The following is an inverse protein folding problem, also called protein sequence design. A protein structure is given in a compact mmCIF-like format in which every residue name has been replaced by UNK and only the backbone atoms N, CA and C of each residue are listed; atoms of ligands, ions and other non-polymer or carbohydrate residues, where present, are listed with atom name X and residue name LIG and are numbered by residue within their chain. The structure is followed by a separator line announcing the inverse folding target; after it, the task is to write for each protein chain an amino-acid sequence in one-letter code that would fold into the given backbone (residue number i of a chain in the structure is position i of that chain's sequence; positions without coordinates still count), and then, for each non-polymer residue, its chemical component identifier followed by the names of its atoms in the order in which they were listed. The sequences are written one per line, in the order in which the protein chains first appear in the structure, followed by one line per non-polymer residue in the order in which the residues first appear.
data_IF_155453862743
#
_entry.id   IF_155453862743
#
_cell.length_a   1.000
_cell.length_b   1.000
_cell.length_c   1.000
_cell.angle_alpha   90.00
_cell.angle_beta   90.00
_cell.angle_gamma   90.00
#
_symmetry.space_group_name_H-M   'P 1'
#
loop_
_entity.id
_entity.type
_entity.pdbx_description
1 polymer ?
#
# COMPACT_ATOMS: atom_id res chain seq x y z
N UNK A 1 8.64 -44.12 -28.68
CA UNK A 1 10.02 -43.96 -27.77
C UNK A 1 9.12 -44.34 -26.37
N UNK A 2 9.25 -45.73 -25.80
CA UNK A 2 8.86 -45.45 -24.16
C UNK A 2 9.85 -45.08 -23.75
N UNK A 3 9.20 -43.89 -22.98
CA UNK A 3 10.03 -43.36 -22.03
C UNK A 3 10.09 -43.96 -20.83
N UNK A 4 10.50 -44.93 -20.28
CA UNK A 4 10.72 -45.94 -19.06
C UNK A 4 11.05 -44.27 -18.06
N UNK A 5 10.55 -44.14 -17.29
CA UNK A 5 10.22 -43.22 -15.74
C UNK A 5 11.38 -44.21 -15.25
N UNK A 6 12.75 -43.06 -15.26
CA UNK A 6 13.43 -43.44 -14.32
C UNK A 6 13.40 -44.06 -13.02
N UNK A 7 13.97 -45.06 -12.48
CA UNK A 7 13.35 -45.26 -11.15
C UNK A 7 13.39 -44.54 -10.03
N UNK A 8 12.59 -44.21 -9.21
CA UNK A 8 12.58 -43.42 -8.29
C UNK A 8 13.88 -42.65 -7.62
N UNK A 9 14.40 -44.30 -6.87
CA UNK A 9 16.05 -43.52 -6.46
C UNK A 9 17.27 -43.18 -7.51
N UNK A 10 16.84 -43.67 -8.70
CA UNK A 10 18.05 -42.89 -9.83
C UNK A 10 17.37 -41.64 -10.12
N UNK A 11 16.43 -41.39 -10.60
CA UNK A 11 16.09 -40.41 -10.37
C UNK A 11 16.30 -38.65 -9.37
N UNK A 12 16.16 -39.06 -8.50
CA UNK A 12 16.71 -38.71 -6.98
C UNK A 12 18.34 -38.39 -7.47
N UNK A 13 19.54 -39.05 -7.17
CA UNK A 13 20.53 -39.41 -7.47
C UNK A 13 20.91 -38.36 -8.56
N UNK A 14 20.34 -38.78 -9.76
CA UNK A 14 20.63 -37.92 -10.74
C UNK A 14 20.41 -36.26 -10.71
N UNK A 15 19.46 -35.65 -9.99
CA UNK A 15 19.35 -34.78 -9.55
C UNK A 15 19.66 -33.95 -8.58
N UNK A 16 20.00 -35.01 -7.37
CA UNK A 16 21.56 -34.52 -6.32
C UNK A 16 22.59 -34.14 -7.04
N UNK A 17 23.25 -34.64 -8.31
CA UNK A 17 24.11 -34.35 -8.89
C UNK A 17 24.42 -33.29 -10.06
N UNK A 18 23.00 -32.66 -10.45
CA UNK A 18 23.03 -32.03 -11.99
C UNK A 18 22.93 -31.07 -11.03
N UNK A 19 21.85 -30.72 -10.63
CA UNK A 19 20.90 -29.35 -9.93
C UNK A 19 22.18 -28.49 -9.22
N UNK A 20 22.70 -28.72 -8.28
CA UNK A 20 23.54 -27.96 -7.34
C UNK A 20 24.79 -27.15 -8.73
N UNK A 21 24.96 -28.09 -9.39
CA UNK A 21 25.98 -27.56 -10.48
C UNK A 21 25.04 -26.45 -11.37
N UNK A 22 23.81 -26.47 -12.22
CA UNK A 22 23.61 -25.96 -12.63
C UNK A 22 22.92 -24.64 -11.86
N UNK A 23 22.80 -24.48 -10.70
CA UNK A 23 22.82 -23.76 -9.73
C UNK A 23 23.63 -23.07 -9.80
N UNK A 24 25.39 -23.21 -9.01
CA UNK A 24 26.14 -22.40 -8.88
C UNK A 24 26.91 -22.33 -9.55
N UNK A 25 27.37 -22.98 -11.02
CA UNK A 25 28.01 -22.56 -12.02
C UNK A 25 27.14 -22.40 -13.50
N UNK A 26 26.22 -23.04 -13.52
CA UNK A 26 25.31 -22.87 -14.96
C UNK A 26 24.61 -21.73 -15.08
N UNK A 27 23.81 -21.14 -13.89
CA UNK A 27 23.27 -19.56 -14.32
C UNK A 27 23.66 -18.65 -13.79
N UNK A 28 25.05 -18.92 -13.51
CA UNK A 28 25.60 -18.01 -13.26
C UNK A 28 26.78 -17.82 -13.94
N UNK A 29 27.00 -18.33 -15.35
CA UNK A 29 27.94 -18.71 -15.65
C UNK A 29 28.43 -17.20 -17.09
N UNK A 30 29.84 -16.87 -16.92
CA UNK A 30 30.28 -15.92 -17.59
C UNK A 30 29.64 -15.66 -19.08
N UNK A 31 29.68 -17.25 -20.04
CA UNK A 31 29.54 -17.01 -20.94
C UNK A 31 27.81 -17.11 -21.39
N UNK A 32 27.20 -16.36 -21.94
CA UNK A 32 25.67 -15.73 -22.07
C UNK A 32 25.09 -17.51 -23.06
N UNK A 33 25.64 -17.94 -23.89
CA UNK A 33 25.27 -19.17 -24.58
C UNK A 33 24.94 -20.29 -23.40
N UNK A 34 26.03 -20.85 -22.73
CA UNK A 34 26.29 -21.48 -21.83
C UNK A 34 25.58 -21.55 -20.47
N UNK A 35 25.16 -20.00 -19.76
CA UNK A 35 24.11 -19.33 -19.36
C UNK A 35 22.46 -19.64 -19.50
N UNK A 36 22.33 -19.03 -20.93
CA UNK A 36 20.99 -19.50 -21.78
C UNK A 36 20.80 -21.10 -21.64
N UNK A 37 21.42 -21.72 -21.90
CA UNK A 37 21.68 -23.21 -21.90
C UNK A 37 21.55 -24.23 -20.76
N UNK A 38 22.15 -23.84 -19.62
CA UNK A 38 22.02 -24.30 -18.04
C UNK A 38 20.37 -23.87 -17.40
N UNK A 39 20.05 -22.35 -18.13
CA UNK A 39 18.85 -22.13 -17.12
C UNK A 39 17.69 -22.80 -18.08
N UNK A 40 18.16 -23.19 -19.32
CA UNK A 40 16.88 -23.84 -20.47
C UNK A 40 16.56 -25.12 -19.55
N UNK A 41 17.29 -25.50 -19.39
CA UNK A 41 17.56 -27.01 -18.66
C UNK A 41 17.19 -27.25 -17.29
N UNK A 42 17.57 -26.40 -16.66
CA UNK A 42 16.51 -26.16 -15.27
C UNK A 42 15.71 -26.13 -15.53
N UNK A 43 15.04 -24.86 -15.75
CA UNK A 43 13.24 -25.20 -16.24
C UNK A 43 12.61 -26.19 -16.46
N UNK A 44 13.34 -26.69 -17.12
CA UNK A 44 13.04 -28.00 -18.45
C UNK A 44 13.17 -29.33 -16.73
N UNK A 45 13.96 -28.81 -16.28
CA UNK A 45 13.89 -30.60 -15.07
C UNK A 45 12.88 -30.26 -13.80
N UNK A 46 12.98 -28.88 -13.76
CA UNK A 46 12.00 -28.47 -12.88
C UNK A 46 10.16 -28.85 -13.21
N UNK A 47 9.91 -28.38 -14.67
CA UNK A 47 8.81 -28.82 -14.93
C UNK A 47 8.56 -30.37 -14.91
N UNK A 48 9.82 -31.25 -15.07
CA UNK A 48 9.49 -33.12 -15.66
C UNK A 48 9.99 -33.58 -14.33
N UNK A 49 10.63 -33.11 -13.14
CA UNK A 49 11.38 -34.06 -11.87
C UNK A 49 9.67 -34.12 -11.16
N UNK A 50 9.06 -33.11 -11.18
CA UNK A 50 7.53 -33.86 -10.21
C UNK A 50 8.33 -34.06 -9.07
N UNK A 51 7.57 -35.28 -8.01
CA UNK A 51 8.05 -35.09 -6.64
C UNK A 51 9.61 -35.00 -6.35
N UNK A 52 10.30 -35.71 -6.75
CA UNK A 52 12.13 -35.89 -6.75
C UNK A 52 12.29 -34.43 -6.98
N UNK A 53 11.62 -33.20 -6.93
CA UNK A 53 12.03 -31.92 -6.83
C UNK A 53 11.79 -31.31 -5.58
N UNK A 54 10.79 -32.01 -4.30
CA UNK A 54 10.58 -31.72 -3.08
C UNK A 54 12.20 -31.71 -1.90
N UNK A 55 13.43 -32.52 -2.39
CA UNK A 55 14.78 -32.02 -1.44
C UNK A 55 15.02 -30.89 -2.22
N UNK A 56 15.22 -30.68 -3.48
CA UNK A 56 16.09 -29.25 -3.78
C UNK A 56 15.04 -28.31 -3.58
N UNK A 57 14.01 -27.65 -3.55
CA UNK A 57 13.01 -26.78 -4.01
C UNK A 57 13.33 -25.45 -3.20
N UNK A 58 13.99 -25.69 -1.52
CA UNK A 58 14.59 -24.87 -0.62
C UNK A 58 15.63 -23.63 -1.47
N UNK A 59 16.37 -24.58 -2.29
CA UNK A 59 17.34 -24.00 -3.37
C UNK A 59 16.91 -23.04 -4.47
N UNK A 60 15.96 -24.27 -5.15
CA UNK A 60 15.61 -23.55 -6.60
C UNK A 60 14.64 -22.70 -6.52
N UNK A 61 13.87 -22.29 -5.47
CA UNK A 61 12.88 -21.26 -5.84
C UNK A 61 13.64 -19.97 -5.52
N UNK A 62 14.73 -19.05 -4.27
CA UNK A 62 15.53 -18.48 -5.05
C UNK A 62 16.51 -18.52 -5.82
N UNK A 63 16.43 -19.43 -6.55
CA UNK A 63 17.76 -19.17 -7.82
C UNK A 63 16.70 -18.76 -8.82
N UNK A 64 15.30 -19.26 -9.00
CA UNK A 64 14.37 -19.16 -9.97
C UNK A 64 14.22 -18.05 -9.98
N UNK A 65 13.75 -17.19 -9.11
CA UNK A 65 13.57 -15.97 -8.94
C UNK A 65 14.12 -14.57 -9.35
N UNK A 66 15.38 -15.04 -8.62
CA UNK A 66 16.93 -14.45 -9.32
C UNK A 66 16.87 -14.85 -11.04
N UNK A 67 16.69 -15.56 -11.38
CA UNK A 67 16.45 -15.97 -13.14
C UNK A 67 15.66 -14.67 -13.81
N UNK A 68 14.42 -14.72 -13.17
CA UNK A 68 13.46 -14.22 -13.55
C UNK A 68 14.03 -12.21 -14.52
N UNK A 69 15.49 -11.86 -13.75
CA UNK A 69 15.82 -10.31 -14.10
C UNK A 69 17.05 -10.83 -15.12
N UNK A 70 17.07 -12.14 -15.07
CA UNK A 70 18.32 -12.99 -16.24
C UNK A 70 17.54 -13.18 -17.69
N UNK A 71 16.67 -13.55 -17.63
CA UNK A 71 15.33 -13.47 -18.43
C UNK A 71 14.97 -12.52 -19.37
N UNK A 72 15.11 -11.32 -18.81
CA UNK A 72 14.45 -10.32 -19.43
C UNK A 72 15.14 -9.83 -20.44
N UNK A 73 14.06 -9.48 -21.57
CA UNK A 73 14.06 -9.12 -23.08
C UNK A 73 15.07 -8.03 -23.06
N UNK A 74 16.14 -8.04 -23.82
CA UNK A 74 17.35 -6.91 -23.61
C UNK A 74 16.18 -5.24 -24.38
N UNK A 75 15.28 -5.94 -25.28
CA UNK A 75 14.71 -4.67 -25.93
C UNK A 75 13.64 -3.71 -24.87
N UNK A 76 13.54 -4.41 -24.17
CA UNK A 76 13.04 -4.04 -22.39
C UNK A 76 13.85 -2.43 -22.15
N UNK A 77 15.05 -2.94 -22.13
CA UNK A 77 16.29 -2.37 -21.47
C UNK A 77 16.28 -0.81 -22.31
N UNK A 78 16.36 -1.08 -23.45
CA UNK A 78 16.25 -0.64 -24.83
C UNK A 78 15.29 0.65 -24.73
N UNK A 79 13.96 0.02 -24.60
CA UNK A 79 12.87 0.80 -24.79
C UNK A 79 12.72 1.86 -23.28
N UNK A 80 13.28 1.31 -22.06
CA UNK A 80 13.23 2.27 -21.00
C UNK A 80 14.09 3.32 -21.43
N UNK A 81 15.24 3.29 -22.30
CA UNK A 81 16.34 4.14 -22.04
C UNK A 81 16.03 5.19 -23.08
N UNK A 82 15.09 5.31 -23.84
CA UNK A 82 14.13 5.85 -24.61
C UNK A 82 12.30 6.62 -24.76
N UNK A 83 12.00 6.03 -23.31
CA UNK A 83 10.98 5.72 -22.93
C UNK A 83 10.29 7.80 -22.98
N UNK A 84 10.98 8.25 -22.58
CA UNK A 84 10.28 9.78 -22.74
C UNK A 84 10.36 10.12 -24.08
N UNK A 85 11.69 9.96 -25.08
CA UNK A 85 11.41 10.27 -26.26
C UNK A 85 10.36 10.05 -26.97
N UNK A 86 9.91 8.39 -26.64
CA UNK A 86 8.91 7.75 -27.23
C UNK A 86 7.34 7.99 -26.91
N UNK A 87 7.14 9.17 -25.88
CA UNK A 87 6.17 9.60 -24.97
C UNK A 87 5.37 8.61 -23.92
N UNK A 88 6.33 7.50 -23.81
CA UNK A 88 5.69 6.32 -22.61
C UNK A 88 5.87 6.39 -21.39
N UNK A 89 5.06 6.57 -20.30
CA UNK A 89 4.87 6.80 -19.05
C UNK A 89 6.08 5.42 -18.30
N UNK A 90 6.92 5.64 -17.53
CA UNK A 90 7.88 4.81 -17.35
C UNK A 90 7.37 3.76 -16.13
N UNK A 91 6.16 3.98 -15.61
CA UNK A 91 5.03 2.86 -14.92
C UNK A 91 4.50 2.47 -15.60
N UNK A 92 4.28 2.74 -16.82
CA UNK A 92 3.88 1.45 -18.42
C UNK A 92 4.48 0.85 -18.50
N UNK A 93 6.01 1.06 -18.63
CA UNK A 93 6.94 -0.12 -19.43
C UNK A 93 7.32 -1.24 -18.21
N UNK A 94 7.65 -0.51 -16.81
CA UNK A 94 7.65 -1.44 -15.49
C UNK A 94 6.52 -2.45 -15.41
N UNK A 95 5.05 -2.19 -15.60
CA UNK A 95 4.18 -2.52 -15.65
C UNK A 95 3.98 -3.70 -17.12
N UNK A 96 4.42 -3.33 -17.73
CA UNK A 96 4.60 -4.36 -18.88
C UNK A 96 5.42 -5.47 -18.99
N UNK A 97 6.84 -4.91 -18.15
CA UNK A 97 8.23 -5.94 -17.87
C UNK A 97 7.64 -7.02 -16.66
N UNK A 98 6.90 -6.40 -15.63
CA UNK A 98 6.03 -7.28 -14.97
C UNK A 98 4.84 -8.38 -15.91
N UNK A 99 4.03 -7.43 -16.81
CA UNK A 99 3.56 -8.46 -17.61
C UNK A 99 3.78 -10.03 -18.02
N UNK A 100 5.15 -8.98 -18.61
CA UNK A 100 5.62 -10.37 -19.66
C UNK A 100 6.67 -11.53 -18.97
N UNK A 101 7.17 -11.30 -17.67
CA UNK A 101 7.47 -12.45 -16.76
C UNK A 101 6.02 -13.76 -16.61
N UNK A 102 4.95 -13.06 -16.78
CA UNK A 102 3.77 -14.02 -15.65
C UNK A 102 3.72 -15.34 -16.67
N UNK A 103 3.97 -15.44 -18.24
CA UNK A 103 3.94 -16.30 -18.92
C UNK A 103 5.18 -16.87 -19.44
N UNK A 104 6.45 -16.66 -18.70
CA UNK A 104 7.70 -17.42 -18.58
C UNK A 104 7.73 -18.87 -18.12
N UNK A 105 8.79 -19.14 -18.92
CA UNK A 105 9.14 -20.84 -18.39
C UNK A 105 9.62 -20.42 -17.17
N UNK A 106 10.44 -19.60 -16.79
CA UNK A 106 10.20 -19.33 -14.91
C UNK A 106 9.54 -19.59 -14.22
N UNK A 107 8.51 -18.79 -14.46
CA UNK A 107 7.32 -18.58 -13.63
C UNK A 107 6.96 -20.18 -13.54
N UNK A 108 6.74 -20.62 -14.65
CA UNK A 108 5.87 -22.17 -15.18
C UNK A 108 7.00 -23.13 -14.05
N UNK A 109 8.20 -23.10 -14.03
CA UNK A 109 9.01 -23.87 -13.32
C UNK A 109 9.14 -23.94 -11.40
N UNK A 110 9.02 -22.35 -11.30
CA UNK A 110 8.84 -21.93 -9.79
C UNK A 110 6.82 -22.51 -9.38
N UNK A 111 5.86 -22.51 -10.37
CA UNK A 111 4.64 -22.78 -10.10
C UNK A 111 4.79 -24.65 -9.86
N UNK A 112 5.83 -25.35 -10.34
CA UNK A 112 6.21 -26.74 -10.60
C UNK A 112 6.88 -27.15 -9.22
N UNK A 113 7.52 -26.32 -8.87
CA UNK A 113 8.33 -26.39 -7.09
C UNK A 113 7.33 -25.86 -6.15
N UNK A 114 6.45 -25.15 -6.36
CA UNK A 114 5.93 -24.77 -5.89
C UNK A 114 4.58 -25.95 -5.37
N UNK A 115 4.29 -26.87 -6.03
CA UNK A 115 3.62 -27.99 -6.41
C UNK A 115 3.91 -29.08 -5.14
N UNK A 116 5.08 -29.37 -5.49
CA UNK A 116 5.73 -29.76 -3.82
C UNK A 116 6.32 -29.95 -3.02
N UNK A 117 5.76 -28.76 -2.51
CA UNK A 117 6.69 -27.43 -1.38
C UNK A 117 5.48 -28.24 -0.59
N UNK A 118 6.59 -28.27 0.97
CA UNK A 118 5.42 -28.16 2.24
C UNK A 118 6.16 -27.73 2.99
N UNK A 119 5.16 -27.21 4.67
CA UNK A 119 5.70 -26.67 5.41
C UNK A 119 7.04 -26.56 5.84
N UNK A 120 7.64 -27.76 6.31
CA UNK A 120 8.99 -27.80 6.59
C UNK A 120 10.28 -26.95 5.50
N UNK A 121 9.46 -27.37 3.90
CA UNK A 121 10.37 -26.89 2.95
C UNK A 121 9.86 -25.37 2.45
N UNK A 122 8.71 -24.91 2.73
CA UNK A 122 8.39 -23.78 2.85
C UNK A 122 9.40 -22.50 4.02
N UNK A 123 9.25 -22.83 4.96
CA UNK A 123 9.93 -22.29 6.18
C UNK A 123 11.19 -22.28 6.16
N UNK A 124 11.88 -23.59 5.49
CA UNK A 124 13.54 -23.23 5.05
C UNK A 124 13.86 -22.03 4.28
N UNK A 125 12.79 -22.29 3.19
CA UNK A 125 13.25 -21.32 2.26
C UNK A 125 12.78 -19.39 2.63
N UNK A 126 12.10 -19.62 3.34
CA UNK A 126 11.77 -18.23 4.07
C UNK A 126 12.42 -17.08 4.44
N UNK A 127 13.63 -17.17 4.96
CA UNK A 127 14.61 -16.45 4.90
C UNK A 127 15.21 -15.87 3.75
N UNK A 128 15.17 -16.56 2.48
CA UNK A 128 15.50 -16.49 1.37
C UNK A 128 14.04 -15.73 0.43
N UNK A 129 13.38 -16.14 0.57
CA UNK A 129 12.38 -15.05 -0.13
C UNK A 129 12.12 -13.41 0.49
N UNK A 130 12.27 -13.83 1.95
CA UNK A 130 12.26 -12.50 2.50
C UNK A 130 13.63 -11.42 2.19
N UNK A 131 14.65 -12.16 1.98
CA UNK A 131 15.91 -11.15 1.29
C UNK A 131 15.63 -10.78 0.17
N UNK A 132 15.07 -11.62 -0.92
CA UNK A 132 14.69 -10.83 -2.36
C UNK A 132 13.75 -10.49 -2.23
N UNK A 133 12.43 -10.45 -1.33
CA UNK A 133 12.04 -8.97 -1.43
C UNK A 133 11.92 -7.91 -0.85
N UNK A 134 13.35 -7.50 0.23
CA UNK A 134 13.92 -6.58 0.44
C UNK A 134 14.76 -5.86 -0.08
N UNK A 135 15.77 -7.06 -0.96
CA UNK A 135 17.19 -6.58 -1.04
C UNK A 135 17.22 -7.43 -2.58
N UNK A 136 16.45 -8.36 -2.91
CA UNK A 136 16.17 -8.69 -4.47
C UNK A 136 16.81 -7.46 -5.18
N UNK A 137 17.65 -7.90 -6.73
CA UNK A 137 17.92 -7.27 -7.77
C UNK A 137 17.41 -6.80 -8.77
N UNK A 138 16.81 -5.96 -9.48
CA UNK A 138 16.13 -6.30 -10.81
C UNK A 138 14.61 -6.08 -10.54
N UNK A 139 13.56 -5.27 -10.93
CA UNK A 139 12.34 -5.36 -11.11
C UNK A 139 11.60 -6.79 -11.61
N UNK A 140 12.17 -7.50 -11.88
CA UNK A 140 11.56 -8.74 -12.11
C UNK A 140 11.47 -9.44 -11.00
N UNK A 141 12.49 -9.94 -10.49
CA UNK A 141 12.99 -10.42 -9.26
C UNK A 141 12.14 -10.08 -7.59
N UNK A 142 12.12 -9.36 -8.10
CA UNK A 142 11.59 -8.59 -6.80
C UNK A 142 9.54 -8.33 -6.86
N UNK A 143 9.06 -8.15 -8.11
CA UNK A 143 8.38 -8.68 -8.72
C UNK A 143 7.40 -10.01 -8.20
N UNK A 144 8.22 -10.63 -9.33
CA UNK A 144 8.35 -11.96 -8.99
C UNK A 144 7.70 -12.87 -7.78
N UNK A 145 8.95 -12.01 -6.70
CA UNK A 145 8.89 -12.75 -5.47
C UNK A 145 7.84 -12.71 -4.51
N UNK A 146 7.63 -11.42 -4.47
CA UNK A 146 6.21 -10.94 -4.37
C UNK A 146 4.94 -11.71 -5.14
N UNK A 147 4.78 -11.95 -6.22
CA UNK A 147 3.83 -12.54 -6.65
C UNK A 147 3.98 -13.90 -6.38
N UNK A 148 4.56 -15.09 -6.11
CA UNK A 148 5.12 -15.81 -5.51
C UNK A 148 4.27 -16.37 -4.25
N UNK A 149 4.47 -15.41 -3.24
CA UNK A 149 3.24 -15.44 -2.44
C UNK A 149 1.83 -15.14 -2.39
N UNK A 150 1.18 -14.37 -3.27
CA UNK A 150 0.10 -14.31 -4.33
C UNK A 150 -0.18 -15.89 -4.74
N UNK A 151 0.29 -16.37 -5.35
CA UNK A 151 0.32 -17.56 -6.11
C UNK A 151 0.39 -18.94 -4.86
N UNK A 152 0.83 -19.23 -3.57
CA UNK A 152 0.88 -19.74 -2.47
C UNK A 152 -0.40 -19.12 -1.94
N UNK A 153 -0.49 -18.67 -1.54
CA UNK A 153 -2.01 -18.06 -1.03
C UNK A 153 -3.03 -18.47 -1.76
N UNK A 154 -2.97 -18.54 -2.94
CA UNK A 154 -4.52 -19.41 -4.17
C UNK A 154 -4.27 -20.94 -3.57
N UNK A 155 -2.51 -21.56 -3.88
CA UNK A 155 -2.98 -22.88 -3.89
C UNK A 155 -2.64 -23.92 -2.38
N UNK A 156 -2.34 -22.95 -1.34
CA UNK A 156 -1.48 -23.55 -0.40
C UNK A 156 -2.07 -22.33 0.38
N UNK A 157 -2.90 -21.42 1.07
CA UNK A 157 -3.16 -20.59 1.63
C UNK A 157 -2.46 -20.87 3.50
N UNK A 158 -2.56 -22.51 3.26
CA UNK A 158 -2.19 -22.87 5.27
C UNK A 158 -0.51 -22.79 5.25
N UNK A 159 0.18 -22.63 4.12
CA UNK A 159 1.57 -22.02 4.41
C UNK A 159 1.92 -20.90 4.64
N UNK A 160 1.02 -19.92 4.63
CA UNK A 160 1.53 -18.64 4.80
C UNK A 160 0.97 -18.02 6.33
N UNK A 161 -0.05 -19.06 7.15
CA UNK A 161 -0.65 -18.55 8.30
C UNK A 161 0.38 -18.66 8.98
N UNK A 162 1.03 -19.35 9.74
CA UNK A 162 2.03 -19.32 10.58
C UNK A 162 3.16 -18.41 10.43
N UNK A 163 3.03 -17.51 9.09
CA UNK A 163 4.25 -16.68 8.59
C UNK A 163 4.12 -15.53 8.50
N UNK A 164 2.71 -15.15 8.84
CA UNK A 164 1.60 -14.34 8.32
C UNK A 164 1.80 -12.38 8.72
N UNK A 165 2.43 -12.89 10.27
CA UNK A 165 3.32 -11.67 10.81
C UNK A 165 4.31 -11.35 10.49
N UNK A 166 5.32 -12.05 9.70
CA UNK A 166 6.42 -11.52 9.70
C UNK A 166 6.70 -11.10 7.92
N UNK A 167 5.71 -12.01 7.96
CA UNK A 167 5.55 -11.92 5.92
C UNK A 167 4.95 -10.05 5.51
N UNK A 168 3.88 -9.75 6.51
CA UNK A 168 3.37 -8.95 6.00
C UNK A 168 4.08 -7.78 6.51
N UNK A 169 4.75 -7.46 7.73
CA UNK A 169 5.77 -6.69 8.00
C UNK A 169 6.57 -6.13 7.02
N UNK A 170 7.28 -7.36 6.39
CA UNK A 170 8.37 -6.98 5.45
C UNK A 170 7.71 -6.57 4.50
N UNK A 171 6.36 -7.32 3.77
CA UNK A 171 5.98 -6.73 2.46
C UNK A 171 5.43 -5.25 2.28
N UNK A 172 5.05 -4.58 4.07
CA UNK A 172 4.06 -3.04 4.57
C UNK A 172 5.76 -2.47 4.26
N UNK A 173 7.32 -3.03 4.80
CA UNK A 173 8.29 -2.15 4.92
C UNK A 173 8.95 -1.97 3.66
N UNK A 174 8.95 -3.09 2.45
CA UNK A 174 9.13 -3.27 1.65
C UNK A 174 8.48 -2.25 0.59
N UNK A 175 7.14 -2.32 0.67
CA UNK A 175 6.26 -1.28 -0.03
C UNK A 175 6.48 -0.03 0.00
N UNK A 176 6.44 0.64 1.49
CA UNK A 176 7.05 1.79 1.57
C UNK A 176 8.36 2.05 1.44
N UNK A 177 8.94 1.49 0.84
CA UNK A 177 10.76 2.01 0.52
C UNK A 177 11.13 1.47 -1.20
N UNK A 178 10.11 0.92 -1.82
CA UNK A 178 9.85 0.71 -3.29
C UNK A 178 10.22 1.93 -4.00
N UNK A 179 10.75 1.44 -4.88
CA UNK A 179 10.83 3.18 -6.23
C UNK A 179 9.47 3.03 -6.91
N UNK A 180 9.74 1.57 -7.60
CA UNK A 180 8.99 1.53 -8.81
C UNK A 180 7.45 0.67 -8.40
N UNK A 181 6.77 1.56 -9.37
CA UNK A 181 4.92 1.49 -9.19
C UNK A 181 4.60 0.03 -8.94
N UNK A 182 5.51 -0.75 -10.30
CA UNK A 182 4.40 -2.07 -10.55
C UNK A 182 5.28 -2.99 -9.38
N UNK A 183 6.44 -2.70 -8.89
CA UNK A 183 7.50 -3.84 -7.85
C UNK A 183 6.28 -3.24 -6.63
N UNK A 184 5.81 -2.17 -6.44
CA UNK A 184 5.08 -1.79 -5.14
C UNK A 184 3.30 -2.32 -5.12
N UNK A 185 2.66 -2.34 -6.72
CA UNK A 185 1.58 -2.90 -6.38
C UNK A 185 1.51 -4.27 -6.64
N UNK A 186 3.12 -5.36 -6.71
CA UNK A 186 3.21 -6.76 -6.31
C UNK A 186 3.15 -6.59 -5.20
N UNK A 187 3.65 -6.07 -4.25
CA UNK A 187 3.96 -6.21 -2.80
C UNK A 187 2.56 -6.36 -1.97
N UNK A 188 2.24 -4.89 -2.42
CA UNK A 188 0.11 -4.89 -1.97
C UNK A 188 -0.32 -5.66 -1.72
N UNK A 189 -0.32 -6.36 -3.61
CA UNK A 189 -1.14 -7.41 -3.61
C UNK A 189 -0.46 -8.99 -2.81
N UNK A 190 0.70 -9.11 -2.62
CA UNK A 190 1.03 -10.10 -1.69
C UNK A 190 0.73 -9.95 -0.16
N UNK A 191 0.65 -8.22 0.40
CA UNK A 191 0.33 -8.31 1.80
C UNK A 191 -1.17 -8.41 2.05
N UNK A 192 -1.84 -7.99 0.89
CA UNK A 192 -3.58 -8.21 1.04
C UNK A 192 -3.67 -9.88 1.50
N UNK A 193 -3.35 -10.79 0.61
CA UNK A 193 -3.36 -12.28 0.54
C UNK A 193 -2.61 -12.91 1.83
N UNK A 194 -1.43 -12.00 2.38
CA UNK A 194 -0.64 -12.14 3.73
C UNK A 194 -1.81 -12.03 4.74
N UNK A 195 -2.55 -10.53 4.71
CA UNK A 195 -3.16 -10.13 5.63
C UNK A 195 -4.07 -11.12 6.38
N UNK A 196 -5.12 -11.85 5.46
CA UNK A 196 -5.68 -13.07 6.02
C UNK A 196 -5.92 -13.70 7.24
N UNK A 197 -4.46 -13.82 6.77
CA UNK A 197 -4.00 -14.89 8.23
C UNK A 197 -3.51 -14.13 9.20
N UNK A 198 -3.19 -12.92 9.03
CA UNK A 198 -2.63 -11.99 10.30
C UNK A 198 -3.77 -12.04 11.01
N UNK A 199 -3.36 -11.88 12.96
CA UNK A 199 -3.99 -11.49 13.90
C UNK A 199 -4.46 -10.24 13.50
N UNK A 200 -5.48 -9.62 14.50
CA UNK A 200 -6.01 -8.21 14.56
C UNK A 200 -4.98 -7.38 15.08
N UNK A 201 -3.70 -8.12 16.21
CA UNK A 201 -2.84 -7.18 16.55
C UNK A 201 -1.69 -6.52 15.40
N UNK A 202 -1.75 -7.90 14.48
CA UNK A 202 -0.45 -7.16 13.34
C UNK A 202 -1.34 -6.47 12.41
N UNK A 203 -2.06 -6.81 12.14
CA UNK A 203 -3.21 -5.69 11.30
C UNK A 203 -3.39 -4.61 12.01
N UNK A 204 -3.87 -4.15 13.12
CA UNK A 204 -3.78 -2.87 13.71
C UNK A 204 -2.90 -1.91 13.54
N UNK A 205 -1.42 -2.78 14.30
CA UNK A 205 0.34 -2.05 13.75
C UNK A 205 0.18 -1.23 12.74
N UNK A 206 0.15 -2.76 11.38
CA UNK A 206 0.59 -2.13 9.97
C UNK A 206 -0.89 -1.14 9.46
N UNK A 207 -1.25 -1.13 9.74
CA UNK A 207 -3.06 0.11 9.63
C UNK A 207 -2.50 1.29 10.02
N UNK A 208 -2.10 1.66 11.98
CA UNK A 208 -1.93 2.77 12.39
C UNK A 208 -0.30 3.07 12.09
N UNK A 209 1.10 2.65 11.10
CA UNK A 209 1.65 2.66 10.33
C UNK A 209 1.74 3.62 9.00
N UNK A 210 0.77 2.89 8.41
CA UNK A 210 0.33 3.35 7.01
C UNK A 210 -0.49 4.42 7.39
N UNK A 211 -1.36 5.02 8.71
CA UNK A 211 -2.28 6.08 8.88
C UNK A 211 -1.11 7.33 9.51
N UNK A 212 0.14 6.69 10.06
CA UNK A 212 0.93 7.47 10.34
C UNK A 212 2.34 8.17 9.36
N UNK A 213 2.53 7.40 7.96
CA UNK A 213 2.84 7.54 7.20
C UNK A 213 2.27 8.42 6.03
N UNK A 214 0.80 7.91 6.13
CA UNK A 214 0.04 9.34 5.48
C UNK A 214 0.08 10.56 5.94
N UNK A 215 -0.31 10.58 7.20
CA UNK A 215 -0.52 11.62 8.11
C UNK A 215 0.71 12.34 9.10
N UNK A 216 1.74 12.05 8.37
CA UNK A 216 3.09 12.40 8.67
C UNK A 216 3.64 13.82 8.12
N UNK A 217 4.06 14.66 9.01
CA UNK A 217 4.52 15.97 8.71
C UNK A 217 6.11 16.16 8.78
N UNK A 218 6.74 15.45 8.83
CA UNK A 218 7.92 15.12 8.99
C UNK A 218 9.18 15.96 7.16
N UNK A 219 9.43 16.82 6.83
CA UNK A 219 9.95 17.05 5.80
C UNK A 219 9.31 17.47 4.93
N UNK A 220 8.23 17.52 4.87
CA UNK A 220 7.27 18.07 3.52
C UNK A 220 7.27 16.53 2.75
N UNK A 221 6.23 15.93 3.49
CA UNK A 221 6.29 14.92 2.87
C UNK A 221 5.89 14.39 1.75
N UNK A 222 6.73 13.74 0.75
CA UNK A 222 6.97 13.29 -0.16
C UNK A 222 5.56 12.36 -0.88
N UNK A 223 4.86 13.36 -1.75
CA UNK A 223 3.82 12.46 -2.34
C UNK A 223 3.94 11.07 -2.16
N UNK A 224 5.07 10.71 -2.91
CA UNK A 224 5.27 9.13 -2.73
C UNK A 224 5.03 8.45 -1.62
N UNK A 225 5.34 8.78 -0.53
CA UNK A 225 5.07 8.18 1.04
C UNK A 225 3.38 8.05 1.01
N UNK A 226 2.68 8.97 0.91
CA UNK A 226 1.33 9.05 0.86
C UNK A 226 0.41 8.21 0.05
N UNK A 227 1.13 8.44 -1.14
CA UNK A 227 0.82 7.58 -2.53
C UNK A 227 0.95 5.86 -1.98
N UNK A 228 2.11 5.73 -1.22
CA UNK A 228 2.11 4.44 -0.75
C UNK A 228 1.55 4.03 -0.19
N UNK A 229 1.69 4.61 1.07
CA UNK A 229 0.52 4.21 2.07
C UNK A 229 -1.20 4.07 1.64
N UNK A 230 -1.67 4.97 0.55
CA UNK A 230 -2.93 5.03 -0.09
C UNK A 230 -3.18 3.85 -0.45
N UNK A 231 -2.22 3.45 -1.21
CA UNK A 231 -2.24 1.85 -2.52
C UNK A 231 -2.49 0.56 -1.75
N UNK A 232 -1.78 0.68 -0.85
CA UNK A 232 -1.95 -0.27 0.08
C UNK A 232 -3.05 -0.62 1.06
N UNK A 233 -3.19 0.80 1.35
CA UNK A 233 -5.15 0.64 1.74
C UNK A 233 -6.13 0.29 1.48
N UNK A 234 -6.22 0.93 0.18
CA UNK A 234 -6.99 0.58 -1.14
C UNK A 234 -6.91 -1.66 -1.50
N UNK A 235 -5.37 -1.91 -1.54
CA UNK A 235 -5.43 -3.37 -1.99
C UNK A 235 -6.17 -4.04 -0.61
N UNK A 236 -5.45 -3.58 0.87
CA UNK A 236 -5.97 -4.48 1.62
C UNK A 236 -7.73 -4.33 2.26
N UNK A 237 -8.38 -3.32 1.48
CA UNK A 237 -9.54 -3.17 1.43
C UNK A 237 -10.44 -4.08 0.31
N UNK A 238 -9.59 -3.91 -0.91
CA UNK A 238 -10.24 -4.82 -1.85
C UNK A 238 -9.92 -6.22 -1.91
N UNK A 239 -8.87 -6.77 -1.32
CA UNK A 239 -8.46 -7.85 -1.47
C UNK A 239 -8.29 -8.45 0.01
N UNK A 240 -8.36 -7.81 0.79
CA UNK A 240 -8.31 -8.66 2.46
C UNK A 240 -9.48 -8.05 3.29
N UNK A 241 -10.91 -8.08 2.73
CA UNK A 241 -11.63 -7.39 3.20
C UNK A 241 -12.39 -8.08 4.60
N UNK A 242 -12.18 -9.62 4.69
CA UNK A 242 -12.55 -10.20 5.72
C UNK A 242 -11.20 -9.83 7.37
N UNK A 243 -10.17 -9.24 6.53
CA UNK A 243 -8.89 -9.19 7.41
C UNK A 243 -9.36 -7.74 8.32
N UNK A 244 -9.44 -6.75 7.08
CA UNK A 244 -9.43 -5.30 7.44
C UNK A 244 -11.19 -5.39 8.27
N UNK A 245 -12.02 -5.94 8.13
CA UNK A 245 -13.39 -5.70 9.15
C UNK A 245 -12.91 -6.02 10.52
N UNK A 246 -11.77 -6.99 10.66
CA UNK A 246 -11.51 -7.15 12.15
C UNK A 246 -11.20 -5.54 12.92
N UNK A 247 -10.46 -5.03 12.16
CA UNK A 247 -9.65 -3.45 12.43
C UNK A 247 -10.10 -2.64 11.64
N UNK A 248 -11.89 -2.34 11.67
CA UNK A 248 -12.05 -1.09 11.10
C UNK A 248 -12.19 0.73 11.79
N UNK A 249 -11.99 -0.22 13.21
CA UNK A 249 -11.65 1.08 14.50
C UNK A 249 -10.37 1.80 13.96
N UNK A 250 -8.70 1.28 13.23
CA UNK A 250 -8.04 1.76 13.11
C UNK A 250 -8.00 2.18 11.63
N UNK A 251 -8.82 1.81 10.39
CA UNK A 251 -8.39 2.26 9.14
C UNK A 251 -9.63 3.09 8.92
N UNK A 252 -10.93 3.20 9.11
CA UNK A 252 -12.36 3.99 8.93
C UNK A 252 -11.63 5.24 9.24
N UNK A 253 -11.07 6.11 9.91
CA UNK A 253 -10.71 7.79 9.99
C UNK A 253 -9.86 7.85 8.97
N UNK A 254 -8.67 6.84 8.20
CA UNK A 254 -7.85 7.31 7.33
C UNK A 254 -8.59 7.25 6.15
N UNK A 255 -9.36 6.19 5.46
CA UNK A 255 -9.99 5.99 4.47
C UNK A 255 -10.78 7.33 4.41
N UNK A 256 -11.70 8.20 5.48
CA UNK A 256 -12.87 9.28 5.63
C UNK A 256 -11.86 10.19 5.15
N UNK A 257 -11.27 10.40 6.05
CA UNK A 257 -9.54 11.82 6.01
C UNK A 257 -9.45 11.48 4.12
N UNK A 258 -9.03 10.10 3.57
CA UNK A 258 -8.45 10.37 2.31
C UNK A 258 -9.16 10.67 1.33
N UNK A 259 -10.56 10.63 1.40
CA UNK A 259 -11.48 10.62 0.40
C UNK A 259 -11.63 11.87 -0.11
N UNK A 260 -11.46 12.86 1.00
CA UNK A 260 -10.94 14.67 0.86
C UNK A 260 -9.49 14.66 0.26
N UNK A 261 -8.96 14.04 -0.62
CA UNK A 261 -7.45 14.04 -0.42
C UNK A 261 -7.26 15.27 -1.51
N UNK A 262 -5.69 15.95 -0.77
CA UNK A 262 -6.50 17.42 -0.29
C UNK A 262 -5.35 18.45 -1.30
N UNK A 263 -5.18 17.17 -2.74
CA UNK A 263 -5.03 18.40 -3.98
C UNK A 263 -5.98 19.42 -4.26
N UNK A 264 -5.92 20.52 -4.45
CA UNK A 264 -7.58 21.34 -5.20
C UNK A 264 -7.64 20.48 -5.81
N UNK A 265 -8.86 20.51 -6.09
CA UNK A 265 -9.29 20.27 -7.25
C UNK A 265 -9.31 20.84 -8.48
N UNK A 266 -9.41 22.16 -8.52
CA UNK A 266 -8.76 23.50 -9.43
C UNK A 266 -7.31 22.94 -9.12
N UNK A 267 -6.54 22.50 -9.13
CA UNK A 267 -5.01 22.27 -9.21
C UNK A 267 -4.79 21.00 -10.16
N UNK A 268 -5.80 19.87 -9.93
CA UNK A 268 -6.19 19.51 -11.21
C UNK A 268 -6.93 19.68 -12.44
N UNK A 269 -7.70 20.21 -12.04
CA UNK A 269 -8.62 21.12 -12.99
C UNK A 269 -7.72 22.25 -14.16
N UNK A 270 -6.33 22.79 -13.55
CA UNK A 270 -5.67 23.66 -14.26
C UNK A 270 -4.98 23.20 -14.55
N UNK A 271 -4.75 22.00 -14.87
CA UNK A 271 -3.37 21.41 -15.27
C UNK A 271 -3.60 21.08 -16.55
N UNK A 272 -2.55 22.21 -17.46
CA UNK A 272 -2.75 22.25 -19.04
C UNK A 272 -3.16 20.86 -20.01
N UNK A 273 -3.12 19.88 -19.48
CA UNK A 273 -2.65 18.09 -20.31
C UNK A 273 -4.09 17.29 -19.61
N UNK A 274 -4.39 16.42 -20.33
CA UNK A 274 -5.13 15.45 -19.74
C UNK A 274 -4.36 15.17 -18.95
N UNK A 275 -2.90 14.25 -19.47
CA UNK A 275 -2.12 13.55 -19.01
C UNK A 275 -1.71 14.69 -17.58
N UNK A 276 -1.12 15.33 -16.84
CA UNK A 276 -0.88 16.11 -15.97
C UNK A 276 -2.27 16.24 -15.16
N UNK A 277 -3.59 16.20 -16.12
CA UNK A 277 -4.93 16.53 -14.83
C UNK A 277 -4.79 14.60 -14.29
N UNK A 278 -4.61 13.74 -14.66
CA UNK A 278 -4.29 12.15 -14.56
C UNK A 278 -2.78 12.12 -13.40
N UNK A 279 -2.30 12.66 -13.50
CA UNK A 279 -1.23 12.65 -13.08
C UNK A 279 -1.23 13.24 -11.41
N UNK A 280 -1.73 14.89 -11.22
CA UNK A 280 -2.22 15.37 -10.28
C UNK A 280 -3.18 14.39 -9.20
N UNK A 281 -4.57 14.22 -10.05
CA UNK A 281 -5.90 13.53 -9.69
C UNK A 281 -5.55 12.01 -9.03
N UNK A 282 -4.42 11.05 -9.44
CA UNK A 282 -4.24 9.66 -8.97
C UNK A 282 -4.18 9.33 -7.43
N UNK A 283 -4.14 10.30 -7.20
CA UNK A 283 -4.18 10.10 -5.24
C UNK A 283 -5.66 9.88 -4.49
N UNK A 284 -6.12 10.94 -4.99
CA UNK A 284 -7.83 11.28 -5.12
C UNK A 284 -8.37 10.07 -5.61
N UNK A 285 -8.14 9.70 -6.83
CA UNK A 285 -8.90 8.69 -7.55
C UNK A 285 -8.67 7.22 -6.62
N UNK A 286 -7.47 7.09 -6.20
CA UNK A 286 -6.96 6.07 -5.54
C UNK A 286 -7.65 5.82 -3.86
N UNK A 287 -8.03 6.97 -3.70
CA UNK A 287 -9.15 7.17 -2.23
C UNK A 287 -10.42 7.36 -2.23
N UNK A 288 -10.84 7.46 -3.59
CA UNK A 288 -12.63 7.53 -4.14
C UNK A 288 -12.38 6.03 -4.04
N UNK A 289 -11.48 4.77 -4.73
CA UNK A 289 -11.42 3.54 -5.15
C UNK A 289 -11.43 2.88 -3.73
N UNK A 290 -10.70 2.90 -2.52
CA UNK A 290 -10.52 3.19 -1.23
C UNK A 290 -12.09 3.08 -0.57
N UNK A 291 -12.69 3.86 -0.76
CA UNK A 291 -13.57 4.56 0.37
C UNK A 291 -14.72 3.56 -0.42
N UNK A 292 -15.15 3.58 -1.76
CA UNK A 292 -15.92 2.43 -2.49
C UNK A 292 -16.15 1.12 -2.31
N UNK A 293 -14.82 0.51 -2.37
CA UNK A 293 -14.22 -0.79 -1.48
C UNK A 293 -14.69 -0.66 0.40
N UNK A 294 -14.49 -0.13 0.73
CA UNK A 294 -14.70 0.44 1.93
C UNK A 294 -16.19 0.28 2.72
N UNK A 295 -17.22 0.83 1.49
CA UNK A 295 -18.46 0.59 1.92
C UNK A 295 -18.41 1.78 3.12
N UNK A 296 -17.84 2.47 3.33
CA UNK A 296 -18.50 3.78 4.66
C UNK A 296 -19.81 4.45 4.25
N UNK A 297 -20.74 3.95 4.76
CA UNK A 297 -21.76 4.28 4.47
C UNK A 297 -22.24 5.49 6.02
N UNK A 298 -23.25 5.90 6.09
CA UNK A 298 -23.54 7.13 7.29
C UNK A 298 -23.48 6.10 8.94
N UNK A 299 -24.26 4.67 8.71
CA UNK A 299 -24.41 3.96 10.21
C UNK A 299 -22.38 3.84 10.20
N UNK A 300 -21.67 3.57 9.36
CA UNK A 300 -19.47 3.80 10.02
C UNK A 300 -19.74 4.51 10.11
N UNK A 301 -19.82 5.52 9.73
CA UNK A 301 -19.68 7.29 10.19
C UNK A 301 -19.60 7.56 11.56
N UNK A 302 -20.92 7.08 11.79
CA UNK A 302 -21.82 7.12 12.94
C UNK A 302 -21.04 6.51 14.39
N UNK A 303 -20.95 5.27 13.61
CA UNK A 303 -20.08 4.27 14.65
C UNK A 303 -18.59 4.49 14.76
N UNK A 304 -17.96 4.80 13.96
CA UNK A 304 -16.36 5.22 14.08
C UNK A 304 -16.29 7.08 14.21
N UNK A 305 -17.04 7.27 14.44
CA UNK A 305 -16.99 8.93 15.03
C UNK A 305 -16.55 9.47 16.38
N UNK A 306 -15.71 8.44 17.18
CA UNK A 306 -14.78 8.66 17.93
C UNK A 306 -13.36 8.83 17.29
N UNK A 307 -13.29 7.90 16.59
CA UNK A 307 -11.59 7.58 16.12
C UNK A 307 -11.61 8.57 15.00
N UNK A 308 -12.79 8.94 14.09
CA UNK A 308 -12.64 9.76 13.30
C UNK A 308 -12.33 11.07 13.69
N UNK A 309 -13.26 11.62 14.35
CA UNK A 309 -12.85 13.16 15.24
C UNK A 309 -11.35 12.97 16.12
N UNK A 310 -10.58 11.83 16.54
CA UNK A 310 -9.74 11.94 17.69
C UNK A 310 -8.47 11.72 16.30
N UNK A 311 -8.58 11.74 14.77
CA UNK A 311 -7.69 11.46 13.59
C UNK A 311 -7.95 12.97 13.11
N UNK A 312 -8.90 13.47 13.12
CA UNK A 312 -9.01 14.67 12.29
C UNK A 312 -8.73 16.11 13.48
N UNK A 313 -9.00 16.36 15.01
CA UNK A 313 -8.05 16.67 15.57
C UNK A 313 -6.57 16.61 15.45
N UNK A 314 -6.05 15.57 15.30
CA UNK A 314 -4.60 15.29 15.17
C UNK A 314 -4.05 16.45 14.17
N UNK A 315 -4.73 15.52 12.69
CA UNK A 315 -4.14 16.50 11.36
C UNK A 315 -4.63 17.98 10.98
N UNK A 316 -5.32 18.49 12.31
CA UNK A 316 -6.15 19.96 12.07
C UNK A 316 -4.96 20.59 13.40
N UNK A 317 -3.93 19.73 13.92
CA UNK A 317 -2.98 20.52 15.05
C UNK A 317 -2.00 20.51 14.15
N UNK A 318 -1.68 19.41 12.71
CA UNK A 318 -0.43 19.31 12.45
C UNK A 318 -0.11 20.19 11.40
N UNK A 319 0.82 20.49 10.84
CA UNK A 319 1.40 21.95 10.33
C UNK A 319 0.57 21.70 8.28
N UNK A 320 0.44 20.67 7.88
CA UNK A 320 -0.12 20.41 6.95
C UNK A 320 -1.51 20.68 6.18
N UNK A 321 -1.07 22.34 5.39
CA UNK A 321 -2.70 22.74 5.43
C UNK A 321 -3.45 22.14 4.42
N UNK A 322 -2.89 20.85 3.47
CA UNK A 322 -3.32 20.24 2.69
C UNK A 322 -4.49 19.35 3.81
N UNK A 323 -3.83 18.25 4.80
CA UNK A 323 -4.77 17.56 5.67
C UNK A 323 -5.19 18.43 6.15
N UNK A 324 -5.16 19.62 6.82
CA UNK A 324 -6.63 20.39 7.17
C UNK A 324 -7.44 20.71 6.38
N UNK A 325 -7.64 21.15 5.01
CA UNK A 325 -8.67 20.87 4.34
C UNK A 325 -9.44 19.83 4.19
N UNK A 326 -8.46 18.77 3.97
CA UNK A 326 -9.13 17.27 3.85
C UNK A 326 -10.16 17.55 5.10
N UNK A 327 -9.65 17.89 6.71
CA UNK A 327 -10.64 17.62 7.91
C UNK A 327 -11.52 18.21 8.08
N UNK A 328 -11.46 19.67 7.51
CA UNK A 328 -12.55 20.58 6.95
C UNK A 328 -13.80 19.46 6.64
N UNK A 329 -13.44 19.49 4.90
CA UNK A 329 -14.35 18.81 4.08
C UNK A 329 -15.10 17.42 4.89
N UNK A 330 -14.20 16.67 5.87
CA UNK A 330 -15.00 15.53 6.74
C UNK A 330 -15.62 16.45 7.87
N UNK A 331 -15.53 17.30 8.54
CA UNK A 331 -16.13 17.62 9.24
C UNK A 331 -17.67 18.19 9.06
N UNK A 332 -18.00 18.60 7.77
CA UNK A 332 -18.82 19.04 6.94
C UNK A 332 -19.40 18.15 6.42
N UNK A 333 -19.01 17.00 6.35
CA UNK A 333 -19.68 16.04 5.40
C UNK A 333 -20.21 15.26 6.95
N UNK A 334 -20.11 15.08 7.78
CA UNK A 334 -19.92 14.38 9.43
C UNK A 334 -21.16 15.52 9.75
N UNK A 335 -21.16 16.78 9.74
CA UNK A 335 -22.86 17.33 9.75
C UNK A 335 -23.71 17.18 9.11
N UNK A 336 -23.42 16.90 7.82
CA UNK A 336 -24.52 16.36 6.65
C UNK A 336 -24.85 15.07 6.99
N UNK A 337 -24.05 14.26 7.07
CA UNK A 337 -24.32 12.75 7.22
C UNK A 337 -25.09 12.08 8.09
N UNK A 338 -24.02 12.57 9.94
CA UNK A 338 -24.69 11.64 11.12
C UNK A 338 -25.55 12.55 11.79
N UNK A 339 -27.06 12.42 12.10
CA UNK A 339 -28.36 12.50 12.46
C UNK A 339 -27.96 13.28 13.80
N UNK A 340 -28.96 14.60 13.81
CA UNK A 340 -28.62 15.24 14.95
C UNK A 340 -28.88 14.65 16.66
N UNK A 341 -29.81 13.46 16.53
CA UNK A 341 -30.25 12.28 17.43
C UNK A 341 -28.72 11.28 17.89
N UNK A 342 -28.29 11.10 16.82
CA UNK A 342 -27.01 10.34 16.55
C UNK A 342 -25.84 11.11 17.52
N UNK A 343 -25.74 12.26 17.08
CA UNK A 343 -24.62 13.09 17.64
C UNK A 343 -24.82 13.41 19.31
N UNK A 344 -26.41 13.90 19.24
CA UNK A 344 -26.80 14.06 20.81
C UNK A 344 -26.38 12.90 21.86
N UNK A 345 -26.06 11.74 21.09
CA UNK A 345 -25.77 10.55 22.25
C UNK A 345 -24.25 10.49 22.32
N UNK A 346 -23.55 11.01 21.38
CA UNK A 346 -22.03 10.94 21.47
C UNK A 346 -21.39 12.51 21.85
N UNK A 347 -21.73 13.27 23.09
CA UNK A 347 -21.96 14.54 23.48
C UNK A 347 -20.12 15.03 23.67
N UNK A 348 -19.25 14.29 23.70
CA UNK A 348 -17.70 14.61 23.73
C UNK A 348 -17.48 14.47 22.23
N UNK A 349 -17.84 13.81 21.16
CA UNK A 349 -17.25 13.97 19.95
C UNK A 349 -18.16 14.90 18.99
N UNK A 350 -19.80 15.40 19.41
CA UNK A 350 -19.85 16.64 19.02
C UNK A 350 -19.64 18.13 20.03
N UNK A 351 -18.91 17.82 20.63
CA UNK A 351 -18.24 19.05 21.61
C UNK A 351 -16.59 19.23 20.94
N UNK A 352 -15.80 18.21 20.39
CA UNK A 352 -14.51 17.98 19.86
C UNK A 352 -15.11 18.55 18.45
N UNK A 353 -16.08 18.01 17.50
CA UNK A 353 -16.23 18.75 16.47
C UNK A 353 -16.13 20.81 16.69
N UNK A 354 -17.50 20.59 17.53
CA UNK A 354 -16.74 22.13 17.62
C UNK A 354 -15.73 22.98 17.87
N UNK A 355 -14.84 22.27 18.61
CA UNK A 355 -13.73 22.55 18.83
C UNK A 355 -12.71 23.00 17.52
N UNK A 356 -12.85 21.56 16.81
CA UNK A 356 -12.41 20.97 15.55
C UNK A 356 -13.00 22.52 14.56
N UNK A 357 -14.01 23.10 14.52
CA UNK A 357 -14.78 23.76 13.81
C UNK A 357 -14.18 25.46 14.30
N UNK A 358 -14.02 25.36 15.47
CA UNK A 358 -13.52 26.95 15.73
C UNK A 358 -12.04 26.80 15.16
N UNK A 359 -11.53 25.92 15.42
CA UNK A 359 -9.68 25.73 15.07
C UNK A 359 -9.57 26.14 13.35
N UNK A 360 -10.55 24.89 12.94
CA UNK A 360 -10.27 25.63 11.23
C UNK A 360 -10.77 26.50 10.73
N UNK A 361 -11.83 27.50 11.68
CA UNK A 361 -12.65 28.87 10.79
C UNK A 361 -10.55 29.95 11.26
N UNK A 362 -10.01 29.96 12.86
CA UNK A 362 -8.93 30.10 12.83
C UNK A 362 -7.49 30.26 12.13
N UNK A 363 -7.85 29.31 11.65
CA UNK A 363 -6.09 28.58 10.98
C UNK A 363 -6.60 28.37 9.49
N UNK A 364 -5.34 28.73 8.53
CA UNK A 364 -5.15 28.80 7.14
C UNK A 364 -5.17 27.30 6.35
N UNK A 365 -6.10 26.53 5.66
CA UNK A 365 -6.03 25.27 5.12
C UNK A 365 -5.72 25.38 3.69
N UNK A 366 -5.15 26.61 3.37
CA UNK A 366 -4.92 26.51 1.68
C UNK A 366 -6.14 26.95 0.79
N UNK A 367 -6.16 28.31 -0.04
CA UNK A 367 -6.65 29.09 -0.83
C UNK A 367 -8.59 28.56 -0.93
N UNK A 368 -9.14 29.63 0.60
CA UNK A 368 -10.43 30.00 0.52
C UNK A 368 -11.46 29.37 -0.94
N UNK A 369 -11.93 27.87 -0.68
CA UNK A 369 -13.14 27.41 -0.90
C UNK A 369 -14.56 27.86 -0.21
N UNK A 370 -14.88 29.05 -1.01
CA UNK A 370 -15.48 30.43 -0.71
C UNK A 370 -16.84 29.34 0.39
N UNK A 371 -17.70 28.57 -0.05
CA UNK A 371 -18.89 27.95 0.15
C UNK A 371 -17.79 26.87 1.84
N UNK A 372 -17.20 26.32 1.28
CA UNK A 372 -16.94 25.26 2.23
C UNK A 372 -16.38 26.19 3.71
N UNK A 373 -15.54 27.18 3.14
CA UNK A 373 -15.05 28.33 4.59
C UNK A 373 -16.59 29.02 5.16
N UNK A 374 -17.56 29.32 4.73
CA UNK A 374 -18.51 29.76 5.39
C UNK A 374 -19.05 28.74 5.88
N UNK A 375 -19.40 27.89 5.79
CA UNK A 375 -20.13 26.49 6.84
C UNK A 375 -19.01 26.45 7.61
N UNK A 376 -17.67 26.37 7.73
CA UNK A 376 -16.99 26.09 8.67
C UNK A 376 -17.34 27.44 9.56
N UNK A 377 -17.07 28.24 9.05
CA UNK A 377 -17.35 29.62 10.24
C UNK A 377 -18.30 29.97 10.81
N UNK A 378 -19.73 29.44 9.80
CA UNK A 378 -20.82 29.32 10.61
C UNK A 378 -20.66 28.27 11.32
N UNK A 379 -20.24 26.65 11.56
CA UNK A 379 -20.82 25.57 12.59
C UNK A 379 -19.31 26.58 14.08
N UNK A 380 -18.27 26.83 13.45
CA UNK A 380 -17.56 27.51 14.66
C UNK A 380 -17.77 28.36 15.58
N UNK A 381 -18.59 29.71 14.97
CA UNK A 381 -19.29 30.61 15.33
C UNK A 381 -20.80 30.00 16.42
N UNK A 382 -21.33 28.72 16.06
CA UNK A 382 -22.21 28.37 16.63
C UNK A 382 -21.50 27.53 18.21
N UNK A 383 -20.39 27.14 18.06
CA UNK A 383 -19.69 26.79 19.13
C UNK A 383 -19.44 28.26 20.20
N UNK A 384 -20.16 28.54 20.63
CA UNK A 384 -19.41 29.94 22.12
C UNK A 384 -18.46 29.36 22.97
N UNK A 385 -17.26 30.09 23.19
CA UNK A 385 -16.81 29.89 24.00
C UNK A 385 -17.76 30.12 25.33
N UNK A 386 -16.96 29.51 26.77
CA UNK A 386 -18.38 29.98 27.58
C UNK A 386 -18.19 31.30 27.51
N UNK A 387 -18.65 31.83 28.18
CA UNK A 387 -18.49 33.73 28.58
C UNK A 387 -17.67 33.76 29.55
N UNK A 388 -16.61 34.49 29.25
CA UNK A 388 -15.45 34.52 30.77
C UNK A 388 -17.15 36.07 31.37
N UNK A 389 -17.23 34.94 32.03
CA UNK A 389 -18.35 36.51 33.05
C UNK A 389 -16.71 36.31 34.58
N UNK A 390 -16.70 37.69 33.98
CA UNK A 390 -16.23 38.42 35.61
C UNK A 390 -16.73 38.10 36.89
N UNK A 391 -16.44 37.92 37.83
CA UNK A 391 -17.09 37.55 39.34
C UNK A 391 -17.87 38.40 39.34
N UNK A 392 -18.92 39.33 38.74
CA UNK A 392 -19.92 40.24 38.89
C UNK A 392 -21.29 39.97 38.01
N UNK A 393 -20.44 38.82 36.46
CA UNK A 393 -21.52 38.68 35.92
C UNK A 393 -21.55 39.42 34.83
N UNK A 394 -21.29 40.31 34.32
CA UNK A 394 -21.46 41.30 33.24
C UNK A 394 -20.25 40.93 32.04
N UNK A 395 -20.59 40.40 31.03
CA UNK A 395 -20.08 40.38 29.63
C UNK A 395 -18.86 41.43 29.85
N UNK A 396 -17.91 40.53 29.36
CA UNK A 396 -16.28 41.77 28.65
C UNK A 396 -16.50 42.05 27.50
N UNK A 397 -16.71 43.29 27.35
CA UNK A 397 -16.03 43.94 26.25
C UNK A 397 -14.99 44.48 26.27
N UNK A 398 -14.06 43.79 25.06
CA UNK A 398 -12.53 44.05 24.52
C UNK A 398 -12.61 45.31 23.80
N UNK A 399 -12.41 46.56 24.41
CA UNK A 399 -12.16 48.14 23.96
C UNK A 399 -11.10 47.64 23.35
N UNK A 400 -11.03 48.07 21.67
CA UNK A 400 -10.12 47.94 20.52
C UNK A 400 -9.11 49.41 21.07
N UNK A 401 -7.94 48.97 21.85
CA UNK A 401 -7.16 49.90 22.05
C UNK A 401 -6.89 50.53 20.34
N UNK A 402 -7.24 52.05 20.30
CA UNK A 402 -6.74 52.46 19.07
C UNK A 402 -5.37 52.84 19.56
N UNK A 403 -4.25 52.45 18.55
CA UNK A 403 -3.19 53.03 19.35
C UNK A 403 -2.58 54.17 18.35
N UNK A 404 -3.34 55.66 18.58
CA UNK A 404 -2.63 56.78 18.00
C UNK A 404 -1.13 57.01 18.76
N UNK A 405 -0.27 57.02 17.97
CA UNK A 405 1.14 57.75 19.10
C UNK A 405 2.21 57.56 18.27
N UNK A 406 2.25 58.57 17.34
CA UNK A 406 3.66 59.12 17.21
C UNK A 406 5.18 58.88 16.47
N UNK A 407 5.74 58.42 15.46
CA UNK A 407 6.48 59.21 14.94
C UNK A 407 6.00 59.03 13.11
#
# INVERSE_FOLDING_TARGET
SDGALAAPAQAEATLGLILPTLLEQGISHSSDEVRSLCTKQLLQLCKAAGPHMRPHVVQLVPALLETLSVLEDPALNYLQQHAESAGVAQSALESARVAAMRGSDATAAIDACLRVMDAPQFEAALPSIISLLTRGTGLPTRAGTARLLVQISQQQPLLLVPHAARLLRTLHSAAMHERSEAARSAYNAAAAQVARGASTEVLTRVVGELCAAYTSDEGGVEYEMRFAAAAMVRELLRAATDAMNRVQVDWVPLVFLGKHEPRTQAEVADAPTAAQKAERGRLATLWLEAYDEAGIGKSKLTLHLPEIVTLLTKVVNGPSWALRRAAAFCLLELHKEVTKEALARQPIELAAMGELAALLRDKKWRDKEGEAREEIEKLGNAVRPPARRGADGKAIEEEEEADSGDM
#
